data_IF_728430234079
#
_entry.id   IF_728430234079
#
_cell.length_a   1.000
_cell.length_b   1.000
_cell.length_c   1.000
_cell.angle_alpha   90.00
_cell.angle_beta   90.00
_cell.angle_gamma   90.00
#
_symmetry.space_group_name_H-M   'P 1'
#
loop_
_entity.id
_entity.type
_entity.pdbx_description
1 polymer ?
#
# COMPACT_ATOMS: atom_id res chain seq x y z
N UNK A 1 -22.52 6.58 4.90
CA UNK A 1 -22.78 6.04 3.73
C UNK A 1 -21.24 6.69 2.71
N UNK A 2 -20.14 5.70 3.03
CA UNK A 2 -19.25 6.05 2.43
C UNK A 2 -19.19 6.31 0.43
N UNK A 3 -18.91 7.40 -0.20
CA UNK A 3 -19.37 7.44 -1.22
C UNK A 3 -18.28 7.51 -2.21
N UNK A 4 -17.94 7.21 -3.40
CA UNK A 4 -16.79 7.10 -4.11
C UNK A 4 -16.34 8.49 -4.56
N UNK A 5 -15.09 8.25 -4.64
CA UNK A 5 -14.20 9.46 -4.95
C UNK A 5 -14.22 10.61 -3.15
N UNK A 6 -14.54 9.87 -2.14
CA UNK A 6 -14.55 10.65 -0.85
C UNK A 6 -12.71 9.86 -0.07
N UNK A 7 -12.37 11.05 0.32
CA UNK A 7 -11.10 10.80 0.97
C UNK A 7 -10.62 11.36 2.05
N UNK A 8 -10.56 10.44 2.97
CA UNK A 8 -9.83 10.84 4.43
C UNK A 8 -8.34 10.86 4.74
N UNK A 9 -8.11 12.26 5.30
CA UNK A 9 -6.80 12.33 5.35
C UNK A 9 -6.46 11.84 6.95
N UNK A 10 -5.42 11.47 7.16
CA UNK A 10 -4.56 11.10 8.17
C UNK A 10 -3.46 11.47 8.09
N UNK A 11 -3.35 12.22 9.36
CA UNK A 11 -1.55 13.19 10.18
C UNK A 11 -0.59 11.93 10.22
N UNK A 12 0.40 11.66 9.79
CA UNK A 12 1.83 11.36 10.29
C UNK A 12 2.83 12.21 10.18
N UNK A 13 3.83 12.06 11.20
CA UNK A 13 4.87 12.94 11.51
C UNK A 13 4.37 14.62 11.19
N UNK A 14 3.13 14.72 11.80
CA UNK A 14 3.09 16.62 11.71
C UNK A 14 2.14 16.93 10.07
N UNK A 15 2.32 15.55 8.83
CA UNK A 15 1.54 15.80 7.50
C UNK A 15 0.96 14.81 7.82
N UNK A 16 -0.14 15.32 6.69
CA UNK A 16 -1.59 15.08 5.83
C UNK A 16 -0.94 13.53 4.39
N UNK A 17 -0.02 12.63 4.75
CA UNK A 17 0.69 11.77 3.94
C UNK A 17 -0.21 10.80 3.74
N UNK A 18 -1.03 10.23 4.80
CA UNK A 18 -1.79 8.96 3.95
C UNK A 18 -3.21 9.36 3.82
N UNK A 19 -3.84 8.67 2.75
CA UNK A 19 -5.32 9.03 2.13
C UNK A 19 -5.88 8.03 1.58
N UNK A 20 -7.44 8.05 2.22
CA UNK A 20 -8.13 7.08 2.50
C UNK A 20 -9.23 7.02 1.74
N UNK A 21 -9.81 6.37 0.39
CA UNK A 21 -11.22 6.16 -0.27
C UNK A 21 -11.49 5.45 -0.51
N UNK A 22 -12.36 5.36 -1.88
CA UNK A 22 -12.87 3.96 -2.44
C UNK A 22 -12.99 4.32 -4.03
N UNK A 23 -12.59 4.08 -4.43
CA UNK A 23 -12.52 4.11 -6.01
C UNK A 23 -11.80 5.16 -6.51
N UNK A 24 -10.47 5.42 -6.01
CA UNK A 24 -9.70 6.48 -6.04
C UNK A 24 -8.65 6.68 -6.88
N UNK A 25 -8.13 5.77 -7.86
CA UNK A 25 -7.51 5.52 -9.03
C UNK A 25 -7.35 6.85 -9.30
N UNK A 26 -8.59 7.54 -10.24
CA UNK A 26 -8.05 8.47 -11.20
C UNK A 26 -7.53 9.60 -10.16
N UNK A 27 -7.71 9.79 -8.76
CA UNK A 27 -7.56 10.69 -8.13
C UNK A 27 -5.84 10.42 -7.62
N UNK A 28 -5.49 9.37 -7.47
CA UNK A 28 -4.07 8.43 -7.25
C UNK A 28 -3.51 9.18 -8.12
N UNK A 29 -3.46 8.67 -9.25
CA UNK A 29 -3.00 9.19 -10.29
C UNK A 29 -2.58 10.76 -10.94
N UNK A 30 -3.42 11.43 -10.63
CA UNK A 30 -3.86 13.22 -10.17
C UNK A 30 -2.64 13.35 -9.18
N UNK A 31 -3.09 13.11 -8.53
CA UNK A 31 -2.58 13.38 -7.28
C UNK A 31 -0.33 12.97 -7.29
N UNK A 32 -0.41 11.84 -7.79
CA UNK A 32 1.35 11.27 -7.91
C UNK A 32 1.61 12.58 -9.18
N UNK A 33 1.07 12.91 -10.20
CA UNK A 33 1.29 13.32 -11.28
C UNK A 33 1.67 15.02 -10.99
N UNK A 34 0.28 15.65 -10.32
CA UNK A 34 0.39 16.92 -10.28
C UNK A 34 0.92 17.37 -8.91
N UNK A 35 1.45 16.55 -7.84
CA UNK A 35 2.67 17.05 -6.71
C UNK A 35 3.66 16.30 -6.85
N UNK A 36 4.08 15.73 -7.18
CA UNK A 36 5.06 15.28 -7.22
C UNK A 36 6.14 14.90 -8.65
N UNK A 37 6.28 16.40 -9.15
CA UNK A 37 7.42 16.27 -10.88
C UNK A 37 8.42 15.02 -10.43
N UNK A 38 8.11 14.26 -11.56
CA UNK A 38 9.66 13.58 -11.96
C UNK A 38 9.22 13.09 -13.58
N UNK A 39 10.52 12.99 -14.43
CA UNK A 39 10.80 12.80 -15.29
C UNK A 39 10.17 11.11 -15.67
N UNK A 40 10.18 10.61 -14.56
CA UNK A 40 10.17 9.33 -14.97
C UNK A 40 9.27 8.38 -13.60
N UNK A 41 8.66 7.79 -13.99
CA UNK A 41 7.37 7.36 -12.72
C UNK A 41 7.31 5.69 -13.00
N UNK A 42 7.70 4.98 -11.87
CA UNK A 42 7.96 3.41 -11.81
C UNK A 42 7.09 2.68 -11.28
N UNK A 43 5.77 1.97 -12.11
CA UNK A 43 4.78 0.95 -10.77
C UNK A 43 5.34 -0.23 -10.75
N UNK A 44 5.81 -0.58 -9.55
CA UNK A 44 6.27 -1.96 -9.31
C UNK A 44 5.22 -2.67 -8.26
N UNK A 45 4.85 -4.07 -8.67
CA UNK A 45 3.89 -4.66 -8.52
C UNK A 45 4.22 -6.28 -8.73
N UNK A 46 2.97 -7.58 -8.24
CA UNK A 46 3.09 -8.02 -8.52
C UNK A 46 1.97 -9.20 -9.63
N UNK A 47 2.50 -10.37 -9.98
CA UNK A 47 2.02 -10.77 -10.91
C UNK A 47 0.60 -11.10 -10.56
N UNK A 48 -0.08 -11.27 -9.27
CA UNK A 48 -1.10 -11.47 -8.92
C UNK A 48 -1.97 -10.33 -8.89
N UNK A 49 -1.78 -9.01 -9.00
CA UNK A 49 -2.19 -7.43 -8.68
C UNK A 49 -1.87 -7.25 -10.68
N UNK A 50 -1.27 -7.94 -11.18
CA UNK A 50 -1.27 -7.35 -12.45
C UNK A 50 -2.28 -8.44 -13.06
N UNK A 51 -2.49 -9.89 -12.66
CA UNK A 51 -3.12 -10.70 -13.19
C UNK A 51 -4.92 -10.16 -13.03
N UNK A 52 -4.94 -9.52 -12.30
CA UNK A 52 -6.40 -9.04 -11.24
C UNK A 52 -6.59 -7.52 -12.11
N UNK A 53 -5.64 -7.44 -13.06
CA UNK A 53 -6.24 -6.08 -14.21
C UNK A 53 -6.32 -4.49 -13.73
N UNK A 54 -5.46 -4.69 -12.44
CA UNK A 54 -5.34 -3.40 -11.43
C UNK A 54 -4.32 -2.69 -12.55
N UNK A 55 -2.74 -3.47 -12.92
CA UNK A 55 -1.67 -2.77 -12.97
C UNK A 55 -2.24 -2.04 -14.66
N UNK A 56 -2.85 -2.76 -15.75
CA UNK A 56 -3.24 -2.37 -16.92
C UNK A 56 -4.34 -0.95 -16.69
N UNK A 57 -5.19 -1.28 -15.49
CA UNK A 57 -6.57 0.21 -15.19
C UNK A 57 -5.31 1.33 -14.91
N UNK A 58 -4.52 0.88 -14.49
CA UNK A 58 -3.24 2.02 -13.78
C UNK A 58 -2.53 2.50 -14.34
N UNK A 59 -1.84 1.92 -15.68
CA UNK A 59 -1.29 2.27 -16.59
C UNK A 59 -2.23 3.22 -17.74
N UNK A 60 -2.97 2.77 -18.19
CA UNK A 60 -4.39 3.80 -19.00
C UNK A 60 -4.44 4.57 -18.23
N UNK A 61 -5.13 4.93 -16.54
CA UNK A 61 -5.43 6.20 -16.35
C UNK A 61 -4.16 6.93 -16.29
N UNK A 62 -3.22 6.55 -15.72
CA UNK A 62 -1.64 7.54 -15.18
C UNK A 62 -1.26 7.98 -16.37
N UNK A 63 -1.33 6.83 -18.17
CA UNK A 63 -0.88 7.38 -19.34
C UNK A 63 -1.59 8.72 -19.83
N UNK A 64 -3.08 8.45 -19.50
CA UNK A 64 -3.89 9.86 -19.78
C UNK A 64 -3.67 11.17 -19.20
N UNK A 65 -3.21 10.63 -18.17
CA UNK A 65 -3.29 12.44 -16.66
C UNK A 65 -1.54 12.12 -17.05
N UNK A 66 -0.71 11.49 -16.85
CA UNK A 66 0.45 12.18 -17.83
C UNK A 66 0.33 12.96 -19.20
N UNK A 67 -0.14 12.87 -20.48
CA UNK A 67 -0.39 13.27 -21.20
C UNK A 67 -0.99 15.14 -21.10
N UNK A 68 -2.09 14.77 -20.07
CA UNK A 68 -2.29 16.25 -20.12
C UNK A 68 -1.30 16.84 -18.68
N UNK A 69 -1.00 16.89 -17.94
CA UNK A 69 -0.03 17.43 -16.95
C UNK A 69 1.45 17.33 -17.05
N UNK A 70 1.82 16.35 -17.56
CA UNK A 70 3.60 16.11 -17.71
C UNK A 70 3.84 15.50 -18.88
N UNK A 71 3.34 15.92 -20.58
CA UNK A 71 3.97 14.88 -21.15
C UNK A 71 5.12 14.78 -21.68
N UNK A 72 6.15 15.37 -21.29
CA UNK A 72 7.43 15.13 -21.61
C UNK A 72 8.00 13.90 -20.53
N UNK A 73 6.61 13.92 -19.63
CA UNK A 73 7.75 12.75 -18.60
C UNK A 73 7.08 10.87 -19.06
N UNK A 74 7.84 10.20 -18.60
CA UNK A 74 7.22 8.94 -18.84
C UNK A 74 6.97 7.85 -17.24
N UNK A 75 5.87 6.63 -17.91
CA UNK A 75 5.68 5.84 -17.16
C UNK A 75 6.61 4.15 -17.10
N UNK A 76 7.09 3.82 -16.23
CA UNK A 76 7.98 2.39 -16.51
C UNK A 76 6.94 1.52 -15.56
N UNK A 77 6.64 -0.07 -15.91
CA UNK A 77 6.13 -0.71 -15.24
C UNK A 77 7.24 -2.20 -14.88
N UNK A 78 7.35 -2.61 -13.74
CA UNK A 78 8.01 -3.79 -13.50
C UNK A 78 7.41 -5.00 -12.23
N UNK A 79 7.09 -5.97 -12.99
CA UNK A 79 6.23 -7.03 -12.34
C UNK A 79 7.55 -7.87 -11.70
N UNK A 80 7.14 -8.32 -10.05
CA UNK A 80 7.73 -9.76 -9.51
C UNK A 80 6.70 -10.72 -9.50
N UNK A 81 7.71 -11.81 -9.19
CA UNK A 81 6.77 -13.07 -8.86
C UNK A 81 6.12 -12.83 -7.17
N UNK A 82 5.12 -12.83 -7.25
CA UNK A 82 4.00 -13.04 -5.56
C UNK A 82 4.37 -13.56 -4.54
N UNK A 83 4.49 -13.35 -3.51
CA UNK A 83 4.69 -14.05 -2.26
C UNK A 83 5.89 -13.38 -1.82
N UNK A 84 6.68 -13.79 -0.43
CA UNK A 84 7.51 -13.20 0.74
C UNK A 84 8.79 -14.10 -0.24
N UNK A 85 8.61 -15.00 -0.96
CA UNK A 85 9.67 -15.40 -1.62
C UNK A 85 10.49 -14.90 -2.58
N UNK A 86 9.93 -13.72 -2.96
CA UNK A 86 10.30 -12.42 -3.59
C UNK A 86 11.15 -12.00 -3.10
N UNK A 87 11.03 -11.79 -1.47
CA UNK A 87 11.37 -10.21 -1.04
C UNK A 87 12.97 -10.70 -0.27
N UNK A 88 13.59 -10.80 -1.12
CA UNK A 88 14.91 -11.25 -0.74
C UNK A 88 16.06 -10.14 -1.84
N UNK A 89 17.65 -10.01 -1.55
CA UNK A 89 18.37 -9.96 -2.09
C UNK A 89 18.71 -9.80 -3.90
N UNK A 90 18.00 -10.99 -3.99
CA UNK A 90 18.02 -11.08 -6.05
C UNK A 90 16.96 -10.14 -6.37
N UNK A 91 15.73 -10.58 -6.13
CA UNK A 91 14.97 -9.63 -6.36
C UNK A 91 14.75 -8.11 -6.38
N UNK A 92 15.85 -7.71 -5.24
CA UNK A 92 15.94 -6.49 -5.16
C UNK A 92 17.07 -5.92 -5.94
N UNK A 93 18.07 -6.55 -6.26
CA UNK A 93 18.98 -6.16 -7.14
C UNK A 93 18.54 -6.18 -8.50
N UNK A 94 17.39 -7.65 -9.02
CA UNK A 94 16.99 -7.49 -10.02
C UNK A 94 16.07 -5.88 -10.41
N UNK A 95 15.41 -5.36 -9.85
CA UNK A 95 14.79 -4.59 -10.06
C UNK A 95 15.65 -3.06 -10.17
N UNK A 96 16.74 -3.09 -9.39
CA UNK A 96 17.71 -1.89 -9.64
C UNK A 96 18.51 -1.79 -10.77
N UNK A 97 18.54 -3.43 -11.28
CA UNK A 97 19.15 -3.47 -12.42
C UNK A 97 18.37 -2.89 -13.63
N UNK A 98 17.13 -3.18 -13.04
CA UNK A 98 16.25 -2.90 -14.44
C UNK A 98 15.87 -1.25 -14.61
N UNK A 99 16.05 -0.78 -13.14
CA UNK A 99 15.91 0.61 -13.32
C UNK A 99 17.23 1.27 -13.84
N UNK A 100 18.34 1.12 -13.38
CA UNK A 100 19.57 1.46 -14.01
C UNK A 100 19.49 1.14 -15.65
N UNK A 101 18.64 -0.17 -16.40
CA UNK A 101 19.06 -0.08 -17.88
C UNK A 101 18.09 0.72 -18.50
N UNK A 102 17.26 1.18 -17.79
CA UNK A 102 16.00 2.06 -18.32
C UNK A 102 16.66 3.88 -18.62
N UNK A 103 17.46 4.08 -17.09
CA UNK A 103 17.90 5.21 -17.60
C UNK A 103 17.46 6.01 -16.60
N UNK A 104 17.05 5.42 -15.03
CA UNK A 104 16.42 6.01 -13.77
C UNK A 104 17.05 6.76 -13.37
N UNK A 105 16.95 7.77 -12.83
CA UNK A 105 17.87 9.02 -12.48
C UNK A 105 17.90 9.10 -10.97
N UNK A 106 17.95 10.22 -9.66
CA UNK A 106 17.77 10.98 -8.60
C UNK A 106 16.41 11.14 -8.80
N UNK A 107 15.88 12.16 -9.56
CA UNK A 107 14.18 12.52 -10.09
C UNK A 107 13.51 11.12 -10.11
N UNK A 108 13.45 10.06 -10.34
CA UNK A 108 12.45 9.14 -10.48
C UNK A 108 11.71 9.02 -9.48
N UNK A 109 10.16 8.67 -9.38
CA UNK A 109 9.38 8.61 -8.59
C UNK A 109 8.67 7.09 -8.52
N UNK A 110 8.97 6.44 -7.88
CA UNK A 110 9.03 4.94 -7.25
C UNK A 110 7.15 5.16 -6.95
N UNK A 111 6.68 3.97 -7.44
CA UNK A 111 5.04 3.61 -7.16
C UNK A 111 5.00 2.26 -6.37
N UNK A 112 4.71 1.85 -5.13
CA UNK A 112 4.91 0.54 -4.79
C UNK A 112 2.99 0.24 -4.52
N UNK A 113 2.89 -0.64 -5.56
CA UNK A 113 1.80 -1.34 -5.79
C UNK A 113 1.36 -2.60 -5.27
N UNK A 114 0.78 -2.79 -4.21
CA UNK A 114 0.68 -4.13 -3.82
C UNK A 114 0.69 -4.34 -2.43
N UNK A 115 0.70 -5.93 -1.73
CA UNK A 115 1.06 -5.66 -0.34
C UNK A 115 1.81 -5.85 0.42
N UNK A 116 2.00 -6.14 1.57
CA UNK A 116 3.03 -5.84 2.49
C UNK A 116 4.76 -6.36 2.15
N UNK A 117 5.15 -7.31 1.21
CA UNK A 117 5.89 -7.76 0.40
C UNK A 117 6.67 -6.82 -0.72
N UNK A 118 5.47 -6.48 -1.33
CA UNK A 118 5.80 -4.98 -2.84
C UNK A 118 6.24 -4.04 -1.70
N UNK A 119 5.48 -3.68 -0.68
CA UNK A 119 5.47 -2.18 0.21
C UNK A 119 6.98 -2.18 0.89
N UNK A 120 7.43 -3.28 1.85
CA UNK A 120 9.06 -3.43 1.91
C UNK A 120 9.59 -3.26 0.71
N UNK A 121 10.24 -4.41 0.13
CA UNK A 121 10.50 -4.62 -1.07
C UNK A 121 11.37 -3.14 -1.49
N UNK A 122 9.82 -2.35 -2.03
CA UNK A 122 9.91 -1.01 -3.36
C UNK A 122 10.39 -0.04 -2.83
N UNK A 123 10.03 0.06 -1.30
CA UNK A 123 10.34 1.10 0.06
C UNK A 123 12.07 1.17 0.26
N UNK A 124 12.43 -0.16 0.12
CA UNK A 124 14.05 -0.60 0.53
C UNK A 124 15.02 -0.13 -0.75
N UNK A 125 14.27 -0.79 -1.66
CA UNK A 125 14.77 -0.31 -3.55
C UNK A 125 14.81 1.17 -3.31
N UNK A 126 14.02 2.18 -3.24
CA UNK A 126 13.99 3.29 -3.03
C UNK A 126 14.46 3.91 -1.90
N UNK A 127 15.27 3.38 -1.17
CA UNK A 127 15.82 4.07 -0.22
C UNK A 127 17.40 3.77 -0.29
N UNK A 128 17.86 2.88 -1.36
CA UNK A 128 18.92 2.37 -1.69
C UNK A 128 19.52 2.81 -2.80
N UNK A 129 18.00 3.05 -3.57
CA UNK A 129 18.24 3.65 -5.43
C UNK A 129 19.41 4.58 -5.58
N UNK A 130 20.35 5.45 -6.05
CA UNK A 130 21.09 6.46 -6.05
C UNK A 130 21.20 7.02 -5.16
N UNK A 131 21.65 6.18 -3.59
CA UNK A 131 20.96 7.14 -2.29
C UNK A 131 19.86 7.41 -1.75
N UNK A 132 18.87 7.03 -2.17
CA UNK A 132 17.22 7.50 -2.18
C UNK A 132 16.48 8.12 -3.25
N UNK A 133 15.58 7.44 -3.64
CA UNK A 133 14.62 8.48 -4.23
C UNK A 133 13.22 8.40 -3.49
N UNK A 134 12.29 9.14 -4.47
CA UNK A 134 10.90 9.73 -3.72
C UNK A 134 10.06 8.12 -4.22
N UNK A 135 9.30 7.88 -2.77
CA UNK A 135 7.97 6.26 -3.07
C UNK A 135 6.96 6.97 -2.55
N UNK A 136 5.83 6.09 -3.01
CA UNK A 136 4.62 6.24 -2.62
C UNK A 136 4.01 5.13 -2.35
N UNK A 137 3.09 4.43 -1.61
CA UNK A 137 3.03 3.40 -1.39
C UNK A 137 1.32 3.38 -1.56
N UNK A 138 1.06 2.59 -1.78
CA UNK A 138 -0.48 2.24 -2.97
C UNK A 138 -1.09 0.46 -2.53
N UNK A 139 -1.66 0.64 -1.02
CA UNK A 139 -1.46 -0.51 -0.18
C UNK A 139 -3.05 -1.27 -0.96
N UNK A 140 -2.47 -2.92 -1.42
CA UNK A 140 -3.65 -3.79 -2.07
C UNK A 140 -4.11 -4.81 -0.98
N UNK A 141 -3.44 -4.86 0.32
CA UNK A 141 -4.06 -5.80 1.00
C UNK A 141 -4.67 -5.37 2.23
N UNK A 142 -5.29 -5.78 3.22
CA UNK A 142 -5.82 -5.55 4.12
C UNK A 142 -5.20 -4.84 5.30
N UNK A 143 -4.07 -6.10 5.01
CA UNK A 143 -2.79 -6.31 6.24
C UNK A 143 -2.01 -4.52 5.60
N UNK A 144 -1.46 -4.25 4.76
CA UNK A 144 -0.89 -3.10 4.22
C UNK A 144 -1.05 -1.93 4.02
N UNK A 145 -3.11 -2.29 4.06
CA UNK A 145 -3.78 -0.86 4.15
C UNK A 145 -3.46 -0.20 5.70
N UNK A 146 -3.81 -1.10 6.54
CA UNK A 146 -3.75 -0.92 8.11
C UNK A 146 -2.46 -1.03 9.24
N UNK A 147 -1.57 -1.79 8.54
CA UNK A 147 0.27 -1.60 9.44
C UNK A 147 1.06 -1.35 8.29
N UNK A 148 1.58 -2.10 7.16
CA UNK A 148 2.98 -2.03 6.55
C UNK A 148 3.40 -1.46 5.71
N UNK A 149 2.16 -0.66 5.44
CA UNK A 149 2.83 0.82 4.61
C UNK A 149 3.03 1.70 5.41
N UNK A 150 2.73 1.84 6.40
CA UNK A 150 2.83 3.11 7.30
C UNK A 150 3.85 3.28 8.52
N UNK A 151 4.90 4.05 8.17
CA UNK A 151 6.14 4.45 9.51
C UNK A 151 7.41 4.22 8.39
N UNK A 152 7.05 3.87 7.32
CA UNK A 152 8.34 4.23 6.41
C UNK A 152 9.40 2.85 7.07
N UNK A 153 8.91 1.68 7.55
CA UNK A 153 9.69 0.50 7.46
C UNK A 153 10.11 -0.41 6.32
N UNK A 154 11.06 -0.49 5.73
CA UNK A 154 10.84 -1.22 4.51
C UNK A 154 12.32 -2.33 4.47
N UNK A 155 12.28 -3.48 4.34
CA UNK A 155 13.16 -4.77 4.42
C UNK A 155 13.01 -5.61 3.71
N UNK A 156 14.21 -6.88 3.61
CA UNK A 156 14.35 -7.77 3.13
C UNK A 156 14.64 -9.00 3.86
N UNK A 157 14.23 -10.32 3.28
CA UNK A 157 14.69 -11.22 4.30
C UNK A 157 15.97 -11.77 3.73
N UNK A 158 16.41 -12.70 4.62
CA UNK A 158 17.68 -13.49 4.39
C UNK A 158 17.07 -15.38 4.77
N UNK A 159 18.08 -15.94 4.15
CA UNK A 159 17.76 -17.24 5.07
C UNK A 159 17.73 -17.52 6.32
N UNK A 160 18.38 -16.44 7.13
CA UNK A 160 18.74 -16.06 8.42
C UNK A 160 17.60 -16.00 9.07
N UNK A 161 15.87 -15.64 9.02
CA UNK A 161 15.36 -14.77 9.11
C UNK A 161 14.90 -13.34 8.25
N UNK A 162 13.49 -13.21 8.62
CA UNK A 162 12.75 -11.95 8.24
C UNK A 162 13.11 -10.40 8.63
N UNK A 163 13.06 -9.57 7.66
CA UNK A 163 13.28 -8.01 7.56
C UNK A 163 14.93 -7.73 8.40
N UNK A 164 15.59 -8.65 8.60
CA UNK A 164 16.99 -8.16 9.00
C UNK A 164 17.90 -7.39 8.50
N UNK A 165 17.33 -7.04 6.91
CA UNK A 165 18.36 -6.75 6.09
C UNK A 165 17.14 -5.06 5.54
N UNK A 166 17.37 -3.77 6.27
CA UNK A 166 15.84 -2.93 5.67
C UNK A 166 16.76 -1.40 6.08
N UNK A 167 15.55 -0.66 5.78
CA UNK A 167 15.83 0.72 5.66
C UNK A 167 14.90 1.49 6.53
N UNK A 168 15.01 2.44 7.71
CA UNK A 168 13.27 3.44 7.90
C UNK A 168 13.85 4.42 6.18
N UNK A 169 12.79 4.18 5.75
CA UNK A 169 12.62 5.59 4.36
C UNK A 169 10.98 5.85 4.19
N UNK A 170 10.42 7.12 4.72
CA UNK A 170 9.50 7.47 4.84
C UNK A 170 8.95 7.44 3.73
N UNK A 171 7.57 7.23 3.09
CA UNK A 171 7.21 7.34 1.85
C UNK A 171 6.41 8.69 1.93
N UNK A 172 6.34 9.56 0.17
CA UNK A 172 5.90 10.92 0.02
C UNK A 172 4.20 10.76 0.46
N UNK A 173 3.64 9.90 0.14
CA UNK A 173 2.36 9.09 0.37
C UNK A 173 1.91 7.79 0.88
N UNK A 174 0.91 7.66 1.16
CA UNK A 174 0.16 6.19 1.15
C UNK A 174 -1.04 6.72 1.31
N UNK A 175 -1.48 5.76 0.07
CA UNK A 175 -2.82 5.98 -0.88
C UNK A 175 -3.54 4.81 -1.05
N UNK A 176 -4.68 4.93 -0.04
CA UNK A 176 -5.81 3.05 0.48
C UNK A 176 -6.53 3.49 -0.54
N UNK A 177 -6.97 2.59 -1.27
CA UNK A 177 -7.88 2.57 -2.39
C UNK A 177 -8.30 1.16 -2.15
N UNK A 178 -10.00 1.15 -1.14
CA UNK A 178 -10.28 0.49 -0.67
C UNK A 178 -11.49 -0.89 -1.47
N UNK A 179 -11.21 0.34 -2.88
CA UNK A 179 -11.69 -0.75 -4.01
C UNK A 179 -10.72 -2.37 -4.52
N UNK A 180 -9.28 -2.33 -4.04
CA UNK A 180 -8.17 -3.17 -3.69
C UNK A 180 -8.90 -4.39 -3.52
N UNK A 181 -9.59 -4.03 -2.06
CA UNK A 181 -10.18 -5.44 -1.97
C UNK A 181 -11.17 -6.31 -2.16
N UNK A 182 -11.83 -5.53 -3.54
CA UNK A 182 -13.20 -6.22 -4.17
C UNK A 182 -12.19 -7.43 -4.66
N UNK A 183 -10.73 -7.23 -5.51
CA UNK A 183 -10.09 -8.66 -5.80
C UNK A 183 -9.19 -9.54 -4.66
N UNK A 184 -9.02 -8.92 -3.78
CA UNK A 184 -8.12 -9.41 -2.77
C UNK A 184 -8.76 -11.39 -1.88
N UNK A 185 -7.84 -12.48 -2.04
CA UNK A 185 -8.11 -13.60 -1.48
C UNK A 185 -8.73 -13.43 0.01
N UNK A 186 -9.81 -14.48 -0.04
CA UNK A 186 -10.38 -14.63 1.64
C UNK A 186 -9.63 -14.74 2.72
N UNK A 187 -8.29 -15.70 2.37
CA UNK A 187 -7.27 -15.80 3.45
C UNK A 187 -6.28 -14.75 3.49
N UNK A 188 -6.06 -13.62 2.23
CA UNK A 188 -5.32 -12.86 2.77
C UNK A 188 -6.21 -11.43 3.60
N UNK A 189 -7.77 -11.64 3.08
CA UNK A 189 -8.19 -10.93 4.31
C UNK A 189 -8.44 -10.96 5.59
N UNK A 190 -8.94 -12.54 5.74
CA UNK A 190 -8.13 -13.07 7.31
C UNK A 190 -6.99 -12.51 7.71
N UNK A 191 -6.05 -12.60 7.54
CA UNK A 191 -4.85 -12.03 8.08
C UNK A 191 -4.35 -11.10 7.97
N UNK A 192 -4.97 -9.62 7.23
CA UNK A 192 -4.96 -8.36 7.61
C UNK A 192 -5.85 -8.23 8.65
N UNK A 193 -6.92 -9.01 9.26
CA UNK A 193 -7.70 -8.44 10.25
C UNK A 193 -6.99 -9.51 11.39
N UNK A 194 -5.99 -9.87 11.33
CA UNK A 194 -5.32 -10.26 12.36
C UNK A 194 -4.83 -8.65 13.27
N UNK A 195 -4.20 -7.83 12.28
CA UNK A 195 -3.55 -6.43 12.65
C UNK A 195 -4.81 -5.67 12.92
N UNK A 196 -5.95 -5.32 12.28
CA UNK A 196 -6.98 -4.73 13.04
C UNK A 196 -7.66 -4.69 14.83
N UNK A 197 -7.66 -5.99 14.58
CA UNK A 197 -7.77 -6.84 16.05
C UNK A 197 -6.92 -6.61 17.04
N UNK A 198 -5.64 -7.02 16.55
CA UNK A 198 -4.53 -6.42 17.35
C UNK A 198 -4.32 -4.82 18.04
N UNK A 199 -4.80 -4.21 17.08
CA UNK A 199 -4.73 -2.53 16.93
C UNK A 199 -6.18 -2.45 17.94
N UNK A 200 -7.20 -2.47 17.63
CA UNK A 200 -8.62 -2.53 18.46
C UNK A 200 -8.15 -3.05 19.94
N UNK A 201 -7.82 -3.79 20.36
CA UNK A 201 -7.65 -4.72 21.65
C UNK A 201 -6.88 -3.91 22.40
N UNK A 202 -5.63 -3.35 21.99
CA UNK A 202 -4.65 -2.71 22.78
C UNK A 202 -5.21 -0.99 22.53
N UNK A 203 -6.07 -0.40 21.85
CA UNK A 203 -6.02 0.59 21.70
C UNK A 203 -7.43 1.77 22.06
N UNK A 204 -8.62 0.84 21.42
CA UNK A 204 -10.18 1.07 21.58
C UNK A 204 -11.37 -0.01 21.83
N UNK A 205 -11.05 -0.74 22.87
CA UNK A 205 -12.24 -1.37 23.71
C UNK A 205 -13.43 -1.33 22.88
N UNK A 206 -13.80 -0.01 22.15
CA UNK A 206 -15.49 0.61 21.45
C UNK A 206 -15.45 -0.12 20.04
N UNK A 207 -14.09 0.30 19.66
CA UNK A 207 -13.41 -0.85 18.19
C UNK A 207 -13.62 -1.88 18.18
N UNK A 208 -13.11 -2.96 19.05
CA UNK A 208 -12.98 -4.31 19.33
C UNK A 208 -14.67 -4.66 19.32
N UNK A 209 -15.20 -4.25 20.46
CA UNK A 209 -17.13 -4.80 20.40
C UNK A 209 -17.59 -4.78 19.18
N UNK A 210 -17.18 -3.25 18.34
CA UNK A 210 -17.95 -3.31 16.99
C UNK A 210 -17.22 -3.93 16.12
N UNK A 211 -16.22 -4.76 16.25
CA UNK A 211 -15.71 -5.70 15.49
C UNK A 211 -16.50 -7.30 15.52
N UNK A 212 -16.65 -7.46 16.76
CA UNK A 212 -17.09 -8.22 17.15
C UNK A 212 -18.57 -8.48 16.75
N UNK A 213 -19.53 -7.44 16.78
CA UNK A 213 -21.03 -7.34 16.28
C UNK A 213 -21.02 -7.59 15.09
N UNK A 214 -20.38 -6.84 13.79
CA UNK A 214 -19.60 -7.27 12.20
C UNK A 214 -19.53 -8.43 11.78
N UNK A 215 -18.56 -9.13 12.51
CA UNK A 215 -17.71 -10.50 12.20
C UNK A 215 -18.92 -11.30 11.45
N UNK A 216 -19.89 -11.28 11.63
CA UNK A 216 -20.80 -12.80 10.55
C UNK A 216 -20.64 -12.01 9.49
N UNK A 217 -21.52 -10.76 9.61
CA UNK A 217 -21.48 -10.08 8.09
C UNK A 217 -20.49 -9.64 7.42
N UNK A 218 -19.12 -9.62 7.85
CA UNK A 218 -18.29 -9.47 7.71
C UNK A 218 -17.53 -10.88 6.82
N UNK A 219 -17.70 -11.66 7.58
CA UNK A 219 -17.32 -13.60 6.77
C UNK A 219 -18.36 -13.42 6.04
N UNK A 220 -19.82 -13.16 6.13
CA UNK A 220 -20.50 -14.03 4.94
C UNK A 220 -20.61 -13.14 3.99
N UNK A 221 -19.72 -11.83 3.71
CA UNK A 221 -19.96 -11.36 2.28
C UNK A 221 -18.34 -11.50 1.95
N UNK A 222 -17.27 -11.52 2.61
CA UNK A 222 -15.89 -12.07 2.23
C UNK A 222 -15.55 -13.32 1.28
N UNK A 223 -16.87 -14.16 1.92
CA UNK A 223 -16.86 -15.16 1.56
C UNK A 223 -17.84 -15.83 0.08
N UNK A 224 -18.78 -14.58 -0.24
CA UNK A 224 -19.45 -14.63 -1.28
C UNK A 224 -18.73 -14.06 -2.85
N UNK A 225 -18.13 -14.61 -3.39
CA UNK A 225 -17.14 -14.98 -4.24
C UNK A 225 -17.47 -15.12 -5.30
N UNK A 226 -17.63 -14.09 -6.50
CA UNK A 226 -17.94 -14.44 -7.95
C UNK A 226 -17.43 -15.04 -8.37
N UNK A 227 -17.32 -15.96 -9.89
CA UNK A 227 -16.69 -16.75 -10.76
C UNK A 227 -15.23 -16.11 -11.29
N UNK A 228 -15.47 -15.07 -11.11
CA UNK A 228 -14.13 -14.19 -11.32
C UNK A 228 -13.05 -14.35 -10.44
N UNK A 229 -13.36 -14.74 -8.69
CA UNK A 229 -12.73 -14.60 -7.63
C UNK A 229 -12.76 -12.98 -6.84
N UNK A 230 -14.03 -12.29 -7.45
CA UNK A 230 -14.12 -10.72 -6.78
C UNK A 230 -15.44 -11.20 -5.57
N UNK A 231 -15.28 -10.07 -5.22
CA UNK A 231 -16.47 -9.66 -4.00
C UNK A 231 -16.67 -8.73 -3.97
N UNK A 232 -18.26 -8.90 -4.03
CA UNK A 232 -19.21 -7.28 -4.00
C UNK A 232 -19.09 -6.63 -2.07
N UNK A 233 -18.31 -5.84 -2.34
CA UNK A 233 -18.04 -4.96 -0.45
C UNK A 233 -19.04 -4.59 -0.23
N UNK A 234 -19.58 -3.66 -1.38
CA UNK A 234 -20.34 -2.38 -0.92
C UNK A 234 -21.87 -2.63 0.38
N UNK A 235 -21.79 -4.12 0.94
CA UNK A 235 -23.04 -4.49 1.74
C UNK A 235 -21.93 -3.72 3.10
N UNK A 236 -20.71 -4.19 3.21
CA UNK A 236 -20.14 -3.71 3.97
C UNK A 236 -19.07 -2.61 3.95
N UNK A 237 -19.14 -1.95 3.26
CA UNK A 237 -18.00 -0.92 2.55
C UNK A 237 -17.91 0.46 3.66
N UNK A 238 -19.06 0.72 4.68
CA UNK A 238 -18.80 1.92 5.43
C UNK A 238 -18.26 0.98 6.43
N UNK A 239 -18.68 -0.34 6.48
CA UNK A 239 -17.72 -0.72 8.15
C UNK A 239 -16.17 -1.31 7.60
N UNK A 240 -16.19 -1.55 6.47
CA UNK A 240 -14.75 -1.50 5.99
C UNK A 240 -13.77 -0.18 5.79
N UNK A 241 -14.59 0.75 5.42
CA UNK A 241 -13.84 2.44 5.64
C UNK A 241 -13.61 2.73 6.99
N UNK A 242 -14.42 2.76 7.47
CA UNK A 242 -13.99 2.93 9.23
C UNK A 242 -13.23 2.24 9.69
N UNK A 243 -13.11 0.70 9.66
CA UNK A 243 -12.39 -0.11 10.47
C UNK A 243 -10.60 0.08 9.98
N UNK A 244 -10.60 0.46 8.28
CA UNK A 244 -9.15 0.37 7.60
C UNK A 244 -8.44 1.82 8.57
N UNK A 245 -9.59 3.12 8.37
CA UNK A 245 -9.20 4.00 8.56
C UNK A 245 -8.93 4.45 10.40
N UNK A 246 -9.75 3.77 11.03
CA UNK A 246 -9.24 3.98 12.68
C UNK A 246 -8.22 3.00 13.06
N UNK A 247 -7.82 1.96 12.52
CA UNK A 247 -6.63 1.41 12.55
C UNK A 247 -4.99 2.31 12.33
N UNK A 248 -5.45 2.49 10.73
CA UNK A 248 -4.47 3.39 10.33
C UNK A 248 -3.99 4.68 10.98
N UNK A 249 -5.08 5.73 12.26
CA UNK A 249 -5.03 6.54 12.68
C UNK A 249 -3.89 5.78 13.98
N UNK A 250 -4.62 4.64 14.68
CA UNK A 250 -3.89 4.11 16.05
C UNK A 250 -2.21 4.51 15.53
N UNK A 251 -2.11 3.07 13.99
CA UNK A 251 -0.48 3.25 14.20
C UNK A 251 0.13 4.54 13.24
N UNK A 252 -0.74 5.46 12.52
CA UNK A 252 -0.47 6.87 12.33
C UNK A 252 0.57 7.51 13.78
N UNK A 253 -0.99 7.34 14.55
CA UNK A 253 -0.49 7.90 15.87
C UNK A 253 1.18 7.26 16.86
N UNK A 254 0.97 5.79 16.56
CA UNK A 254 1.80 5.21 17.02
C UNK A 254 3.80 5.55 16.36
N UNK A 255 3.57 5.47 15.21
CA UNK A 255 4.95 6.52 14.30
C UNK A 255 5.14 7.50 15.06
N UNK A 256 4.13 8.65 15.00
CA UNK A 256 4.55 9.77 15.32
C UNK A 256 5.23 9.98 16.59
N UNK A 257 4.78 9.12 17.54
CA UNK A 257 5.37 8.88 18.87
C UNK A 257 7.10 8.66 18.92
N UNK A 258 6.99 8.08 17.82
CA UNK A 258 8.47 6.93 17.73
C UNK A 258 8.54 6.31 16.89
N UNK A 259 9.24 7.10 15.75
CA UNK A 259 9.57 7.08 14.45
C UNK A 259 10.75 5.70 14.14
N UNK A 260 11.61 5.88 15.25
CA UNK A 260 12.94 4.90 14.98
C UNK A 260 13.20 4.04 16.24
N UNK A 261 11.84 3.77 17.18
CA UNK A 261 11.69 2.41 17.64
C UNK A 261 12.76 2.85 19.26
N UNK A 262 13.14 3.96 19.24
CA UNK A 262 13.89 3.99 20.35
C UNK A 262 13.48 3.97 21.84
N UNK A 263 11.95 3.45 22.46
CA UNK A 263 11.65 3.35 23.60
C UNK A 263 10.57 2.31 23.57
N UNK A 264 10.33 1.28 24.29
CA UNK A 264 9.59 -0.06 24.22
C UNK A 264 8.10 0.39 24.10
N UNK A 265 8.00 -0.01 23.23
CA UNK A 265 6.49 0.00 22.61
C UNK A 265 6.37 -0.76 21.34
N UNK A 266 7.17 -1.90 20.80
CA UNK A 266 6.47 -3.05 19.91
C UNK A 266 4.68 -3.07 19.74
N UNK A 267 4.47 -2.68 18.92
CA UNK A 267 3.25 -2.93 18.18
C UNK A 267 3.14 -4.14 17.50
#
# INVERSE_FOLDING_TARGET
>A
MVTENQIENVEILGKKTIRVGFRIRPYICEEIIKNYASSTYVIITDRNIEAAGHLDAYRKTFNETLERLRPDSRLLTYVVAPGESSKNRSTKAAIEDYLLREGCTRDTFMIAMGGGVIGDMIGYVAATFMRGVRVVQVPTTLLSMVDSSIGGKTAIDTPLGKNFIGAFWQPQLVLVDIAFLETLPVRQFVNGMGEVIKTSAIWNAKEFDRLEEHTREFLQVINKRREDGTVDITPILDHLFKLVLESIKVKAEVVSRDEREGDSGTC
#
